data_IF_416152128370
#
_entry.id   IF_416152128370
#
_cell.length_a   1.000
_cell.length_b   1.000
_cell.length_c   1.000
_cell.angle_alpha   90.00
_cell.angle_beta   90.00
_cell.angle_gamma   90.00
#
_symmetry.space_group_name_H-M   'P 1'
#
loop_
_entity.id
_entity.type
_entity.pdbx_description
1 polymer ?
#
# COMPACT_ATOMS: atom_id res chain seq x y z
N UNK A 1 21.52 10.35 -22.72
CA UNK A 1 22.39 10.63 -22.30
C UNK A 1 22.11 10.11 -20.66
N UNK A 2 23.41 9.08 -20.55
CA UNK A 2 23.55 8.34 -19.03
C UNK A 2 24.32 9.10 -18.20
N UNK A 3 22.98 9.66 -17.39
CA UNK A 3 23.94 10.57 -16.17
C UNK A 3 24.27 9.04 -15.00
N UNK A 4 26.04 9.15 -15.07
CA UNK A 4 26.24 8.03 -14.28
C UNK A 4 26.32 8.63 -12.85
N UNK A 5 25.18 7.99 -11.96
CA UNK A 5 25.54 8.31 -10.28
C UNK A 5 26.31 7.52 -9.91
N UNK A 6 27.96 7.95 -10.46
CA UNK A 6 29.11 7.82 -9.58
C UNK A 6 29.30 8.22 -8.16
N UNK A 7 29.01 7.32 -6.70
CA UNK A 7 28.85 8.28 -5.70
C UNK A 7 30.78 8.36 -5.82
N UNK A 8 31.03 9.58 -4.92
CA UNK A 8 32.26 9.96 -4.62
C UNK A 8 32.70 8.74 -3.72
N UNK A 9 34.41 8.51 -4.27
CA UNK A 9 35.54 7.30 -3.43
C UNK A 9 35.08 7.65 -1.81
N UNK A 10 34.80 8.69 -1.24
CA UNK A 10 35.20 9.22 0.10
C UNK A 10 34.47 8.60 1.09
N UNK A 11 33.85 8.10 0.38
CA UNK A 11 31.87 7.83 1.38
C UNK A 11 31.44 5.94 1.14
N UNK A 12 32.95 5.19 0.96
CA UNK A 12 32.51 3.67 0.33
C UNK A 12 32.65 3.19 2.45
N UNK A 13 31.22 2.76 2.43
CA UNK A 13 31.55 2.19 4.05
C UNK A 13 32.31 1.16 3.51
N UNK A 14 33.45 0.75 5.07
CA UNK A 14 34.04 -0.30 5.23
C UNK A 14 33.57 -1.78 5.34
N UNK A 15 32.09 -1.67 5.48
CA UNK A 15 31.03 -2.91 5.27
C UNK A 15 31.15 -3.43 3.72
N UNK A 16 31.75 -2.62 2.61
CA UNK A 16 32.08 -3.28 1.17
C UNK A 16 33.07 -4.58 1.06
N UNK A 17 33.87 -4.51 2.18
CA UNK A 17 35.11 -5.36 1.82
C UNK A 17 34.59 -6.30 2.13
N UNK A 18 33.98 -6.90 2.77
CA UNK A 18 33.23 -8.39 3.08
C UNK A 18 32.70 -8.77 1.36
N UNK A 19 32.46 -8.10 0.47
CA UNK A 19 31.93 -8.49 -0.89
C UNK A 19 32.38 -8.67 -2.05
N UNK A 20 34.54 -8.47 -1.57
CA UNK A 20 35.23 -8.21 -2.22
C UNK A 20 35.76 -9.52 -2.48
N UNK A 21 35.50 -10.41 -1.79
CA UNK A 21 35.94 -11.92 -2.20
C UNK A 21 34.94 -12.39 -3.48
N UNK A 22 34.02 -11.90 -3.66
CA UNK A 22 33.44 -12.38 -5.16
C UNK A 22 33.87 -11.82 -6.07
N UNK A 23 33.60 -11.91 -7.32
CA UNK A 23 34.35 -11.46 -8.67
C UNK A 23 32.88 -10.82 -9.38
N UNK A 24 33.01 -9.54 -9.28
CA UNK A 24 32.11 -8.61 -9.82
C UNK A 24 31.41 -7.37 -8.83
N UNK A 25 32.10 -7.65 -7.59
CA UNK A 25 31.78 -6.58 -6.33
C UNK A 25 30.64 -6.71 -6.20
N UNK A 26 29.99 -5.58 -4.65
CA UNK A 26 28.49 -5.50 -4.59
C UNK A 26 27.59 -5.49 -5.76
N UNK A 27 26.06 -5.79 -5.45
CA UNK A 27 25.31 -5.49 -6.64
C UNK A 27 24.83 -3.96 -6.15
N UNK A 28 25.00 -3.51 -7.59
CA UNK A 28 24.60 -1.55 -8.44
C UNK A 28 23.54 -1.04 -6.72
N UNK A 29 22.28 -2.29 -6.37
CA UNK A 29 21.48 -1.80 -5.92
C UNK A 29 21.78 -1.83 -4.45
N UNK A 30 22.26 -2.57 -3.82
CA UNK A 30 22.97 -2.71 -2.42
C UNK A 30 23.79 -1.45 -1.93
N UNK A 31 24.61 -1.29 -3.35
CA UNK A 31 25.59 -0.07 -3.30
C UNK A 31 24.60 1.31 -2.79
N UNK A 32 23.82 1.38 -3.38
CA UNK A 32 22.64 2.34 -3.53
C UNK A 32 21.77 2.54 -2.26
N UNK A 33 21.31 1.40 -1.80
CA UNK A 33 20.82 1.04 -0.36
C UNK A 33 21.80 1.19 0.72
N UNK A 34 23.21 0.78 0.74
CA UNK A 34 24.03 1.12 1.82
C UNK A 34 24.42 2.56 2.23
N UNK A 35 24.18 3.73 0.97
CA UNK A 35 24.54 5.05 0.94
C UNK A 35 23.12 5.95 1.54
N UNK A 36 21.68 4.92 1.06
CA UNK A 36 20.74 5.82 1.53
C UNK A 36 20.45 5.28 3.21
N UNK A 37 20.70 4.04 3.29
CA UNK A 37 21.01 4.19 4.79
C UNK A 37 21.84 4.97 6.13
N UNK A 38 22.74 5.38 5.18
CA UNK A 38 24.20 5.63 5.65
C UNK A 38 23.20 7.52 5.96
N UNK A 39 22.93 7.81 5.04
CA UNK A 39 21.99 9.24 5.39
C UNK A 39 20.38 9.05 6.23
N UNK A 40 20.30 8.01 6.25
CA UNK A 40 19.48 7.96 7.68
C UNK A 40 17.82 7.49 6.82
N UNK A 41 18.11 6.93 5.70
CA UNK A 41 16.36 6.60 4.99
C UNK A 41 16.51 4.45 5.20
N UNK A 42 15.67 4.32 5.77
CA UNK A 42 15.19 3.20 6.21
C UNK A 42 15.20 2.41 4.16
N UNK A 43 15.88 1.37 3.98
CA UNK A 43 15.67 1.09 2.88
C UNK A 43 15.43 -0.61 2.58
N UNK A 44 14.84 -1.05 1.07
CA UNK A 44 14.81 -2.32 0.94
C UNK A 44 14.52 -2.50 -0.71
N UNK A 45 14.92 -3.53 -0.63
CA UNK A 45 14.65 -4.21 -2.38
C UNK A 45 13.54 -4.16 -2.78
N UNK A 46 13.69 -4.08 -3.84
CA UNK A 46 11.77 -3.98 -4.85
C UNK A 46 12.29 -4.67 -6.22
N UNK A 47 12.08 -5.91 -6.50
CA UNK A 47 11.80 -6.63 -7.70
C UNK A 47 10.88 -6.25 -9.11
N UNK A 48 10.72 -6.98 -9.76
CA UNK A 48 10.20 -6.35 -10.78
C UNK A 48 8.91 -5.78 -10.77
N UNK A 49 8.26 -4.87 -11.39
CA UNK A 49 6.74 -4.47 -10.80
C UNK A 49 6.58 -3.16 -9.97
N UNK A 50 7.78 -2.75 -9.28
CA UNK A 50 7.97 -2.51 -8.32
C UNK A 50 7.63 -2.93 -7.05
N UNK A 51 7.51 -4.24 -6.80
CA UNK A 51 6.87 -4.67 -5.62
C UNK A 51 8.46 -5.38 -4.50
N UNK A 52 7.47 -5.15 -3.20
CA UNK A 52 8.88 -6.19 -2.06
C UNK A 52 9.30 -7.36 -2.78
N UNK A 53 9.38 -8.17 -1.75
CA UNK A 53 10.21 -9.54 -1.97
C UNK A 53 8.98 -10.14 -0.89
N UNK A 54 8.43 -11.12 -1.54
CA UNK A 54 7.53 -11.94 -0.65
C UNK A 54 8.03 -12.38 0.51
N UNK A 55 6.76 -13.06 1.54
CA UNK A 55 6.79 -12.99 2.97
C UNK A 55 8.01 -14.37 2.92
N UNK A 56 8.89 -14.52 3.71
CA UNK A 56 9.50 -15.62 4.28
C UNK A 56 8.62 -16.39 4.68
N UNK A 57 9.10 -18.50 4.96
CA UNK A 57 7.99 -19.64 4.71
C UNK A 57 7.80 -18.94 7.15
N UNK A 58 8.79 -18.47 7.65
CA UNK A 58 8.55 -18.04 9.06
C UNK A 58 6.90 -17.22 8.93
N UNK A 59 6.65 -16.57 7.93
CA UNK A 59 5.39 -15.01 7.87
C UNK A 59 4.36 -15.88 7.00
N UNK A 60 4.21 -17.25 6.75
CA UNK A 60 3.11 -17.38 5.93
C UNK A 60 1.66 -16.90 6.61
N UNK A 61 1.53 -16.67 7.66
CA UNK A 61 0.06 -16.09 7.95
C UNK A 61 0.00 -14.26 7.84
N UNK A 62 1.36 -13.68 7.40
CA UNK A 62 1.51 -12.52 7.33
C UNK A 62 2.03 -12.10 9.19
N UNK A 63 2.35 -13.05 9.68
CA UNK A 63 3.18 -12.28 10.97
C UNK A 63 4.38 -12.59 10.85
N UNK A 64 5.09 -12.18 11.57
CA UNK A 64 6.04 -11.80 11.79
C UNK A 64 6.96 -11.40 13.10
N UNK A 65 8.00 -12.22 13.64
CA UNK A 65 8.52 -12.20 15.35
C UNK A 65 7.26 -12.10 15.70
N UNK A 66 6.95 -11.47 17.16
CA UNK A 66 5.45 -11.19 17.48
C UNK A 66 5.03 -10.20 17.06
N UNK A 67 4.93 -9.90 15.52
CA UNK A 67 3.74 -8.72 15.06
C UNK A 67 2.50 -9.85 14.44
N UNK A 68 1.41 -9.60 14.71
CA UNK A 68 -0.14 -10.32 14.52
C UNK A 68 -0.55 -9.84 13.30
N UNK A 69 0.03 -8.54 12.00
CA UNK A 69 -0.64 -8.54 10.85
C UNK A 69 0.57 -7.69 10.53
N UNK A 70 0.47 -7.03 8.70
CA UNK A 70 1.03 -6.04 8.52
C UNK A 70 0.72 -4.44 8.78
N UNK A 71 -0.67 -4.74 9.10
CA UNK A 71 -0.80 -3.27 9.36
C UNK A 71 -0.23 -2.62 11.05
N UNK A 72 0.22 -3.90 11.87
CA UNK A 72 0.88 -3.62 13.21
C UNK A 72 2.05 -2.48 13.29
N UNK A 73 1.92 -1.36 13.48
CA UNK A 73 3.33 -0.68 13.40
C UNK A 73 4.36 -1.18 13.64
N UNK A 74 6.14 -0.89 13.71
CA UNK A 74 6.84 -1.66 13.93
C UNK A 74 7.77 -2.57 12.92
N UNK A 75 9.15 -2.49 13.17
CA UNK A 75 10.16 -3.44 11.89
C UNK A 75 9.71 -4.91 12.06
N UNK A 76 9.82 -4.73 10.92
CA UNK A 76 10.02 -6.75 10.45
C UNK A 76 11.02 -7.26 11.24
N UNK A 77 10.96 -8.26 11.83
CA UNK A 77 11.70 -9.09 12.76
C UNK A 77 12.67 -9.76 12.30
N UNK A 78 12.32 -10.47 10.38
CA UNK A 78 12.58 -11.68 9.52
C UNK A 78 13.73 -11.30 9.42
N UNK A 79 14.57 -12.34 9.05
CA UNK A 79 15.90 -12.47 8.67
C UNK A 79 15.95 -11.93 6.86
N UNK A 80 14.96 -12.07 6.15
CA UNK A 80 14.84 -11.85 4.62
C UNK A 80 14.12 -10.67 4.47
N UNK A 81 14.47 -9.88 3.31
CA UNK A 81 13.64 -8.37 3.89
C UNK A 81 12.16 -8.83 2.85
N UNK A 82 11.38 -9.70 3.51
CA UNK A 82 9.95 -10.12 3.74
C UNK A 82 8.61 -8.92 4.59
N UNK A 83 7.72 -8.60 3.96
CA UNK A 83 6.72 -7.51 4.74
C UNK A 83 7.11 -6.24 3.93
N UNK A 84 7.58 -5.96 2.84
CA UNK A 84 7.80 -4.59 1.75
C UNK A 84 8.27 -3.53 3.32
N UNK A 85 7.37 -2.58 3.49
CA UNK A 85 7.95 -1.37 3.83
C UNK A 85 8.19 -1.59 5.47
N UNK A 86 7.72 -2.61 6.26
CA UNK A 86 8.29 -3.14 7.22
C UNK A 86 9.88 -3.69 7.45
N UNK A 87 10.19 -4.41 6.45
CA UNK A 87 11.17 -4.74 6.31
C UNK A 87 12.41 -3.91 6.21
N UNK A 88 11.97 -2.39 5.69
CA UNK A 88 13.57 -1.17 5.46
C UNK A 88 14.07 -0.89 6.67
N UNK A 89 15.51 -0.85 6.41
CA UNK A 89 16.52 -0.67 7.82
C UNK A 89 17.24 0.37 7.19
N UNK A 90 18.21 1.12 8.18
CA UNK A 90 19.07 2.00 8.06
C UNK A 90 20.46 0.80 8.72
N UNK A 91 20.69 -0.30 8.87
CA UNK A 91 21.58 -1.20 9.12
C UNK A 91 22.30 -1.83 8.10
N UNK A 92 23.36 -1.02 8.32
CA UNK A 92 24.18 -1.97 6.86
C UNK A 92 24.37 -3.06 7.49
N UNK A 93 24.56 -4.08 8.50
CA UNK A 93 25.12 -4.90 8.51
C UNK A 93 23.68 -6.06 8.14
N UNK A 94 22.38 -5.62 8.24
CA UNK A 94 21.12 -6.45 8.13
C UNK A 94 21.51 -6.00 6.42
N UNK A 95 21.33 -4.49 5.94
CA UNK A 95 21.45 -5.15 4.49
C UNK A 95 22.45 -5.76 3.42
N UNK A 96 24.06 -5.87 3.87
CA UNK A 96 24.69 -6.66 3.61
C UNK A 96 24.98 -8.16 4.15
N UNK A 97 23.97 -8.65 4.52
CA UNK A 97 23.69 -10.02 5.30
C UNK A 97 23.51 -11.00 4.05
N UNK A 98 23.97 -12.00 4.35
CA UNK A 98 23.79 -13.26 3.92
C UNK A 98 22.09 -13.24 3.24
N UNK A 99 21.90 -13.25 4.38
CA UNK A 99 19.97 -13.46 4.27
C UNK A 99 19.35 -12.02 3.35
N UNK A 100 20.13 -11.23 2.85
CA UNK A 100 19.43 -10.20 1.97
C UNK A 100 20.28 -10.46 0.48
N UNK A 101 21.20 -11.23 0.29
CA UNK A 101 22.25 -10.87 -0.50
C UNK A 101 21.45 -12.00 -2.39
N UNK A 102 20.60 -12.39 -1.95
CA UNK A 102 20.07 -13.44 -2.99
C UNK A 102 18.81 -12.20 -3.79
N UNK A 103 18.37 -11.24 -2.24
CA UNK A 103 17.24 -10.16 -2.98
C UNK A 103 17.55 -8.93 -3.41
N UNK A 104 18.98 -8.64 -3.43
CA UNK A 104 19.46 -7.55 -3.17
C UNK A 104 20.66 -8.36 -5.28
N UNK A 105 20.65 -9.27 -5.24
CA UNK A 105 21.12 -9.75 -6.74
C UNK A 105 20.09 -9.61 -7.74
N UNK A 106 18.47 -9.85 -7.42
CA UNK A 106 17.63 -9.97 -8.00
C UNK A 106 16.66 -8.89 -7.97
N UNK A 107 17.48 -7.49 -7.23
CA UNK A 107 16.28 -6.73 -7.15
C UNK A 107 16.96 -5.42 -8.52
N UNK A 108 15.34 -4.95 -8.95
CA UNK A 108 15.25 -4.19 -10.04
C UNK A 108 15.17 -2.60 -9.59
N UNK A 109 14.97 -2.77 -8.17
CA UNK A 109 14.97 -1.19 -8.09
C UNK A 109 15.39 -1.11 -6.07
N UNK A 110 15.83 -0.08 -5.68
CA UNK A 110 15.63 0.56 -4.11
C UNK A 110 14.44 0.80 -3.92
N UNK A 111 14.14 0.66 -2.97
CA UNK A 111 12.91 1.47 -2.20
C UNK A 111 13.19 1.78 -0.51
N UNK A 112 12.65 3.37 -0.22
CA UNK A 112 12.77 3.41 0.99
C UNK A 112 11.08 3.38 1.56
N UNK A 113 11.51 4.10 3.20
CA UNK A 113 10.28 3.66 3.47
C UNK A 113 10.30 4.97 4.82
N UNK A 114 9.52 6.39 3.96
CA UNK A 114 9.93 7.64 4.25
C UNK A 114 9.18 7.78 5.62
N UNK A 115 7.97 7.32 6.04
CA UNK A 115 7.47 7.43 7.32
C UNK A 115 8.60 7.30 8.77
N UNK A 116 9.74 6.07 8.38
CA UNK A 116 10.75 5.59 9.04
C UNK A 116 11.61 6.69 9.12
N UNK A 117 11.37 7.66 8.18
CA UNK A 117 12.89 8.51 8.12
C UNK A 117 12.44 10.19 8.26
N UNK A 118 11.13 9.84 8.82
CA UNK A 118 10.20 11.04 9.79
C UNK A 118 9.81 12.11 8.04
N UNK A 119 9.43 11.34 6.95
CA UNK A 119 9.46 12.00 5.92
C UNK A 119 7.63 11.45 5.00
N UNK A 120 7.57 12.67 4.60
CA UNK A 120 6.08 11.81 3.81
C UNK A 120 6.73 12.29 2.31
N UNK A 121 6.13 11.56 1.24
CA UNK A 121 6.26 12.13 -0.25
C UNK A 121 4.48 11.77 -0.80
N UNK A 122 4.35 13.16 -1.17
CA UNK A 122 3.46 13.08 -2.08
C UNK A 122 3.84 12.46 -3.54
N UNK A 123 3.18 11.32 -4.07
CA UNK A 123 3.50 11.04 -5.38
C UNK A 123 2.41 11.09 -6.27
N UNK A 124 2.78 12.04 -7.21
CA UNK A 124 2.11 12.47 -8.40
C UNK A 124 2.07 11.91 -9.74
N UNK A 125 1.34 11.00 -10.27
CA UNK A 125 1.35 9.84 -11.16
C UNK A 125 0.91 10.65 -13.18
N UNK A 126 0.75 11.93 -12.55
CA UNK A 126 0.62 12.54 -14.11
C UNK A 126 0.90 13.99 -13.88
N UNK A 127 1.04 14.83 -15.45
CA UNK A 127 0.78 15.98 -14.97
C UNK A 127 -0.16 16.62 -15.12
N UNK A 128 -1.39 16.28 -14.77
CA UNK A 128 -2.50 16.66 -13.84
C UNK A 128 -1.89 16.90 -12.80
N UNK A 129 -1.64 15.86 -11.70
CA UNK A 129 -1.66 15.61 -10.24
C UNK A 129 -0.55 16.99 -10.31
N UNK A 130 0.44 16.91 -11.24
CA UNK A 130 1.90 18.15 -10.84
C UNK A 130 1.15 19.11 -11.01
N UNK A 131 0.65 19.46 -12.00
CA UNK A 131 -0.53 20.77 -12.04
C UNK A 131 -0.84 21.11 -10.81
N UNK A 132 -1.42 20.94 -10.27
CA UNK A 132 -2.49 20.77 -9.22
C UNK A 132 -1.56 20.78 -8.14
N UNK A 133 -0.55 20.02 -7.88
CA UNK A 133 0.57 19.76 -6.53
C UNK A 133 0.79 21.54 -6.89
N UNK A 134 1.43 21.90 -7.97
CA UNK A 134 2.22 23.47 -8.26
C UNK A 134 1.21 24.41 -7.58
N UNK A 135 0.07 24.30 -7.88
CA UNK A 135 -1.21 25.02 -7.99
C UNK A 135 -1.75 25.43 -6.13
N UNK A 136 -1.92 24.56 -5.83
CA UNK A 136 -1.92 24.02 -4.28
C UNK A 136 -1.11 23.40 -3.07
N UNK A 137 0.17 23.33 -3.49
CA UNK A 137 0.99 22.39 -2.48
C UNK A 137 2.39 24.31 -2.21
N UNK A 138 3.01 23.89 -1.05
CA UNK A 138 4.12 24.61 -0.97
C UNK A 138 5.19 24.09 -1.66
N UNK A 139 5.79 24.87 -2.81
CA UNK A 139 7.28 24.24 -2.95
C UNK A 139 8.15 23.38 -2.21
N UNK A 140 8.88 22.10 -2.65
CA UNK A 140 9.12 21.30 -1.83
C UNK A 140 10.27 20.67 -2.62
N UNK A 141 11.63 19.73 -2.11
CA UNK A 141 12.32 18.61 -2.59
C UNK A 141 11.40 18.39 -3.18
N UNK A 142 11.77 17.89 -4.81
CA UNK A 142 11.08 17.51 -6.00
C UNK A 142 11.79 16.36 -6.82
N UNK A 143 11.31 15.02 -7.33
CA UNK A 143 12.47 14.03 -7.63
C UNK A 143 11.11 14.18 -8.82
N UNK A 144 12.12 13.94 -10.25
CA UNK A 144 11.18 13.42 -11.73
C UNK A 144 10.91 11.69 -11.28
N UNK A 145 10.11 11.37 -11.75
CA UNK A 145 9.09 9.97 -12.27
C UNK A 145 9.37 10.17 -13.71
N UNK A 146 8.99 8.68 -13.92
CA UNK A 146 8.79 8.10 -15.34
C UNK A 146 6.93 8.90 -15.66
N UNK A 147 6.51 9.60 -15.09
CA UNK A 147 5.21 10.09 -15.53
C UNK A 147 4.68 11.41 -14.90
N UNK A 148 5.02 11.71 -13.49
CA UNK A 148 5.55 12.79 -12.82
C UNK A 148 6.16 13.30 -11.89
N UNK A 149 6.00 13.31 -10.43
CA UNK A 149 7.02 13.75 -9.37
C UNK A 149 6.73 13.23 -7.87
N UNK A 150 7.56 12.70 -7.24
CA UNK A 150 7.59 12.77 -5.76
C UNK A 150 7.89 14.15 -5.22
N UNK A 151 6.73 14.29 -4.60
CA UNK A 151 7.20 15.89 -3.34
C UNK A 151 7.32 15.32 -2.18
N UNK A 152 8.79 15.96 -1.88
CA UNK A 152 9.17 15.47 -0.41
C UNK A 152 9.33 16.48 0.58
N UNK A 153 8.25 15.90 1.81
CA UNK A 153 8.50 17.12 2.57
C UNK A 153 9.10 16.34 3.81
N UNK A 154 9.26 17.21 4.96
CA UNK A 154 9.44 16.57 6.71
C UNK A 154 8.61 16.74 7.33
N UNK A 155 8.74 15.33 7.75
CA UNK A 155 7.08 14.86 8.99
C UNK A 155 6.30 14.07 8.24
N UNK A 156 6.27 13.04 9.44
CA UNK A 156 5.63 11.67 8.83
C UNK A 156 3.98 12.11 8.84
N UNK A 157 3.18 11.30 8.83
CA UNK A 157 2.09 10.88 8.88
C UNK A 157 1.30 9.65 8.19
N UNK A 158 -0.02 9.75 7.92
CA UNK A 158 -0.54 8.64 7.92
C UNK A 158 -0.55 8.47 6.27
N UNK A 159 -0.14 7.34 5.55
CA UNK A 159 -0.39 7.21 4.18
C UNK A 159 -1.79 6.88 3.68
N UNK A 160 -2.05 7.51 2.47
CA UNK A 160 -3.60 7.35 2.09
C UNK A 160 -3.29 7.05 0.53
N UNK A 161 -3.50 6.57 -0.08
CA UNK A 161 -3.98 6.11 -1.41
C UNK A 161 -5.18 6.86 -2.33
N UNK A 162 -4.79 7.24 -3.65
CA UNK A 162 -5.92 7.95 -4.50
C UNK A 162 -6.86 8.69 -3.22
N UNK A 163 -5.86 9.77 -2.64
CA UNK A 163 -6.45 11.60 -1.81
C UNK A 163 -6.98 12.17 -3.14
N UNK A 164 -6.39 12.07 -4.34
CA UNK A 164 -7.03 12.56 -5.84
C UNK A 164 -6.77 11.70 -6.80
N UNK A 165 -7.05 12.05 -8.25
CA UNK A 165 -6.94 11.95 -9.00
C UNK A 165 -5.61 11.89 -9.52
N UNK A 166 -4.57 10.48 -8.97
CA UNK A 166 -3.11 10.48 -9.70
C UNK A 166 -2.33 10.90 -8.53
N UNK A 167 -2.89 10.91 -6.94
CA UNK A 167 -2.09 11.88 -6.28
C UNK A 167 -2.12 10.27 -4.45
N UNK A 168 -1.08 10.06 -4.44
CA UNK A 168 -0.61 9.10 -3.34
C UNK A 168 -0.20 9.75 -2.35
N UNK A 169 0.08 9.75 -1.22
CA UNK A 169 0.63 10.10 -0.10
C UNK A 169 1.31 9.02 0.44
N UNK A 170 2.46 8.85 0.66
CA UNK A 170 3.58 7.75 0.79
C UNK A 170 4.02 8.21 1.98
N UNK A 171 4.14 7.28 3.28
CA UNK A 171 4.88 8.31 4.31
C UNK A 171 5.01 7.22 5.74
N UNK A 172 3.73 6.92 6.91
CA UNK A 172 4.17 5.34 7.54
C UNK A 172 3.30 4.08 6.92
N UNK A 173 4.02 3.38 7.23
CA UNK A 173 3.56 1.94 6.67
C UNK A 173 3.27 1.89 5.18
N UNK A 174 4.10 2.54 4.81
CA UNK A 174 4.75 2.62 2.90
C UNK A 174 5.67 2.59 2.62
N UNK A 175 6.18 2.70 1.05
CA UNK A 175 7.30 2.66 0.83
C UNK A 175 7.15 3.24 -0.34
N UNK A 176 8.30 4.09 -0.68
CA UNK A 176 8.58 5.28 -2.16
C UNK A 176 9.56 4.43 -2.77
N UNK A 177 9.64 3.73 -4.13
CA UNK A 177 10.63 3.70 -4.81
C UNK A 177 11.96 4.96 -4.84
N UNK A 178 13.29 4.73 -4.89
CA UNK A 178 14.06 5.31 -4.82
C UNK A 178 13.96 6.26 -6.51
N UNK A 179 14.63 7.20 -6.76
CA UNK A 179 14.20 7.84 -8.57
C UNK A 179 15.73 8.69 -7.95
N UNK A 180 16.53 8.97 -7.41
CA UNK A 180 17.21 10.33 -7.50
C UNK A 180 17.20 10.80 -6.31
N UNK A 181 18.42 11.89 -6.14
CA UNK A 181 18.59 12.73 -4.98
C UNK A 181 17.17 14.23 -5.31
N UNK A 182 17.02 14.23 -6.27
CA UNK A 182 15.85 15.47 -6.29
C UNK A 182 16.59 16.69 -6.61
N UNK A 183 15.68 17.73 -6.79
CA UNK A 183 15.81 19.05 -7.00
C UNK A 183 15.20 20.09 -5.52
N UNK A 184 15.81 21.17 -5.11
CA UNK A 184 15.39 22.12 -4.58
C UNK A 184 15.59 21.59 -2.96
N UNK A 185 15.07 22.46 -2.22
CA UNK A 185 14.91 22.50 -0.61
C UNK A 185 13.76 21.83 -0.12
N UNK A 186 14.17 20.84 1.01
CA UNK A 186 12.73 19.98 1.28
C UNK A 186 12.05 21.01 2.89
N UNK A 187 10.97 21.30 2.66
CA UNK A 187 9.99 22.03 3.03
C UNK A 187 9.55 20.88 4.30
N UNK A 188 9.29 21.89 5.58
CA UNK A 188 8.18 21.07 6.32
C UNK A 188 6.63 20.55 6.06
N UNK A 189 6.13 19.47 6.73
CA UNK A 189 5.41 18.77 6.34
C UNK A 189 4.28 20.22 6.38
N UNK A 190 3.14 20.43 5.32
CA UNK A 190 2.37 21.39 5.53
C UNK A 190 0.67 20.69 6.09
N UNK A 191 -0.16 21.70 6.17
CA UNK A 191 -1.67 21.21 6.73
C UNK A 191 -2.77 20.82 6.09
N UNK A 192 -2.27 21.23 4.43
CA UNK A 192 -2.85 21.10 3.89
C UNK A 192 -2.94 19.63 3.03
N UNK A 193 -1.15 18.89 3.20
CA UNK A 193 -1.55 17.73 2.78
C UNK A 193 -2.01 16.78 3.82
N UNK A 194 -1.64 17.09 5.30
CA UNK A 194 -2.57 15.97 6.16
C UNK A 194 -3.77 16.58 5.79
N UNK A 195 -4.50 17.59 5.74
CA UNK A 195 -5.71 17.07 5.65
C UNK A 195 -6.02 16.34 4.34
N UNK A 196 -5.74 16.37 3.22
CA UNK A 196 -5.87 15.26 1.96
C UNK A 196 -6.15 13.97 2.37
N UNK A 197 -5.14 13.44 3.32
CA UNK A 197 -5.31 12.10 4.09
C UNK A 197 -6.00 12.14 4.94
N UNK A 198 -7.04 13.24 5.08
CA UNK A 198 -7.70 13.58 6.28
C UNK A 198 -8.81 12.56 5.78
N UNK A 199 -9.24 11.56 5.74
CA UNK A 199 -10.93 11.07 5.41
C UNK A 199 -11.95 12.29 6.06
N UNK A 200 -12.46 13.20 5.31
CA UNK A 200 -13.75 13.73 5.74
C UNK A 200 -14.56 12.59 6.60
N UNK A 201 -14.73 13.52 7.87
CA UNK A 201 -15.82 12.81 8.75
C UNK A 201 -17.02 12.72 7.91
N UNK A 202 -17.16 11.10 7.56
CA UNK A 202 -18.41 10.89 6.53
C UNK A 202 -19.20 11.76 6.86
N UNK A 203 -19.42 12.67 6.10
CA UNK A 203 -20.66 13.18 6.35
C UNK A 203 -21.71 13.18 7.01
N UNK A 204 -22.08 13.49 7.94
CA UNK A 204 -23.41 12.56 8.57
C UNK A 204 -24.52 13.08 7.80
N UNK A 205 -24.37 12.46 6.30
CA UNK A 205 -26.01 12.74 5.64
C UNK A 205 -26.82 12.52 6.37
N UNK A 206 -27.42 13.80 7.07
CA UNK A 206 -28.64 13.46 7.81
C UNK A 206 -29.19 12.56 7.31
N UNK A 207 -29.49 11.28 8.08
CA UNK A 207 -30.17 10.16 7.85
C UNK A 207 -31.44 10.49 7.67
N UNK A 208 -32.49 10.73 6.57
CA UNK A 208 -33.49 11.49 6.53
C UNK A 208 -34.26 10.17 6.76
N UNK A 209 -34.85 10.80 8.03
CA UNK A 209 -36.15 9.28 8.35
C UNK A 209 -35.24 8.01 9.58
N UNK A 210 -35.06 8.28 10.60
CA UNK A 210 -35.79 7.44 11.49
C UNK A 210 -36.35 6.48 11.20
N UNK A 211 -37.09 5.56 9.83
CA UNK A 211 -37.38 4.57 9.96
C UNK A 211 -36.94 3.25 10.78
N UNK A 212 -37.25 3.12 12.25
CA UNK A 212 -37.34 1.97 13.13
C UNK A 212 -37.93 1.23 12.25
N UNK A 213 -37.02 0.41 11.63
CA UNK A 213 -37.88 -0.91 10.41
C UNK A 213 -37.55 -2.02 12.50
N UNK A 214 -38.87 -2.31 12.53
CA UNK A 214 -39.05 -3.45 13.38
C UNK A 214 -38.02 -4.67 12.79
N UNK A 215 -37.24 -5.29 13.42
CA UNK A 215 -36.95 -6.94 13.11
C UNK A 215 -38.02 -7.78 12.97
N UNK A 216 -38.07 -7.84 11.38
CA UNK A 216 -38.62 -8.89 11.15
C UNK A 216 -38.16 -10.39 11.13
N UNK A 217 -38.36 -11.01 12.15
CA UNK A 217 -38.56 -12.30 12.40
C UNK A 217 -39.56 -12.77 11.23
N UNK A 218 -39.05 -13.66 10.36
CA UNK A 218 -39.95 -14.36 10.19
C UNK A 218 -39.79 -13.91 8.25
N UNK A 219 -39.44 -14.84 7.19
CA UNK A 219 -39.20 -15.16 5.90
C UNK A 219 -40.46 -14.47 5.24
N UNK A 220 -39.88 -12.65 5.37
CA UNK A 220 -40.65 -12.24 4.29
C UNK A 220 -40.29 -11.68 3.61
N UNK A 221 -40.70 -10.97 2.35
CA UNK A 221 -40.14 -10.27 1.25
C UNK A 221 -39.39 -9.26 1.66
N UNK A 222 -38.21 -9.03 1.56
CA UNK A 222 -37.61 -7.34 1.72
C UNK A 222 -38.36 -6.52 1.31
N UNK A 223 -38.68 -5.68 2.07
CA UNK A 223 -39.90 -4.21 1.92
C UNK A 223 -39.52 -3.15 0.73
N UNK A 224 -37.67 -3.33 0.52
CA UNK A 224 -36.96 -2.69 -0.38
C UNK A 224 -36.81 -2.49 -1.80
N UNK A 225 -36.69 -4.21 -1.84
CA UNK A 225 -35.71 -5.14 -2.64
C UNK A 225 -36.82 -6.56 -2.56
N UNK A 226 -36.68 -6.91 -4.61
CA UNK A 226 -37.56 -8.11 -5.14
C UNK A 226 -36.22 -8.79 -4.63
N UNK A 227 -36.44 -9.76 -4.49
CA UNK A 227 -35.55 -11.18 -4.62
C UNK A 227 -34.89 -11.19 -6.30
N UNK A 228 -35.84 -11.11 -6.99
CA UNK A 228 -34.50 -10.55 -8.33
C UNK A 228 -34.22 -9.77 -8.49
N UNK A 229 -33.69 -8.50 -7.92
CA UNK A 229 -33.07 -7.34 -7.89
C UNK A 229 -31.57 -7.72 -6.86
N UNK A 230 -31.79 -8.48 -5.65
CA UNK A 230 -30.41 -9.38 -4.87
C UNK A 230 -29.52 -9.82 -5.89
N UNK A 231 -30.42 -11.04 -6.61
CA UNK A 231 -30.03 -11.96 -7.34
C UNK A 231 -29.20 -11.35 -8.70
N UNK A 232 -29.89 -10.39 -9.31
CA UNK A 232 -29.29 -9.21 -10.14
C UNK A 232 -28.31 -8.76 -9.56
N UNK A 233 -27.77 -8.31 -8.39
CA UNK A 233 -27.23 -7.51 -7.88
C UNK A 233 -26.02 -8.61 -7.51
N UNK A 234 -25.98 -9.60 -6.99
CA UNK A 234 -25.03 -11.03 -6.40
C UNK A 234 -24.32 -11.25 -8.40
N UNK A 235 -25.08 -11.20 -9.08
CA UNK A 235 -24.49 -11.89 -10.83
C UNK A 235 -23.44 -10.86 -10.88
N UNK A 236 -24.08 -9.59 -10.86
CA UNK A 236 -23.41 -8.10 -11.19
C UNK A 236 -22.16 -8.05 -10.63
N UNK A 237 -22.10 -8.52 -9.01
CA UNK A 237 -20.85 -8.28 -8.31
C UNK A 237 -19.80 -9.54 -8.78
N UNK A 238 -20.60 -10.43 -9.38
CA UNK A 238 -19.85 -11.56 -9.44
C UNK A 238 -19.29 -11.05 -10.81
N UNK A 239 -19.65 -10.77 -11.59
CA UNK A 239 -19.04 -10.61 -13.45
C UNK A 239 -18.14 -9.23 -13.15
N UNK A 240 -17.75 -8.09 -12.42
CA UNK A 240 -17.34 -6.79 -11.91
C UNK A 240 -16.16 -7.79 -11.17
N UNK A 241 -15.95 -9.19 -10.40
CA UNK A 241 -14.86 -9.50 -9.83
C UNK A 241 -14.01 -10.72 -10.53
N UNK A 242 -15.03 -11.20 -11.99
CA UNK A 242 -14.34 -12.32 -12.80
C UNK A 242 -13.95 -11.29 -13.35
N UNK A 243 -14.27 -9.97 -14.19
CA UNK A 243 -13.77 -9.06 -15.07
C UNK A 243 -12.58 -8.07 -14.94
N UNK A 244 -12.17 -8.45 -13.23
CA UNK A 244 -11.38 -7.43 -12.95
C UNK A 244 -9.74 -7.41 -13.33
N UNK A 245 -9.44 -6.51 -14.34
CA UNK A 245 -7.75 -6.99 -15.06
C UNK A 245 -6.60 -6.98 -13.72
N UNK A 246 -6.70 -5.85 -13.48
CA UNK A 246 -5.78 -6.09 -12.05
C UNK A 246 -5.92 -5.52 -11.02
N UNK A 247 -5.69 -5.68 -9.48
CA UNK A 247 -6.02 -5.12 -8.54
C UNK A 247 -7.00 -5.79 -7.73
N UNK A 248 -7.46 -7.15 -7.61
CA UNK A 248 -8.99 -7.79 -7.70
C UNK A 248 -9.43 -7.72 -6.28
N UNK A 249 -8.08 -7.56 -5.15
CA UNK A 249 -8.91 -7.15 -3.78
C UNK A 249 -9.62 -5.61 -3.68
N UNK A 250 -8.57 -4.99 -4.11
CA UNK A 250 -9.96 -3.80 -4.38
C UNK A 250 -11.17 -3.59 -4.98
N UNK A 251 -11.01 -4.42 -5.99
CA UNK A 251 -12.35 -4.84 -6.96
C UNK A 251 -13.18 -5.47 -5.64
N UNK A 252 -13.03 -7.10 -5.41
CA UNK A 252 -13.62 -7.69 -4.18
C UNK A 252 -14.06 -7.01 -3.19
N UNK A 253 -13.40 -6.17 -2.06
CA UNK A 253 -13.89 -4.79 -1.07
C UNK A 253 -15.26 -4.28 -1.51
N UNK A 254 -14.89 -3.69 -2.98
CA UNK A 254 -15.77 -2.56 -3.73
C UNK A 254 -17.09 -3.25 -3.93
N UNK A 255 -17.34 -4.24 -4.50
CA UNK A 255 -18.17 -5.34 -4.69
C UNK A 255 -18.83 -5.80 -3.38
N UNK A 256 -18.38 -6.06 -2.45
CA UNK A 256 -18.56 -6.32 -0.67
C UNK A 256 -19.05 -5.17 -0.50
N UNK A 257 -18.82 -4.29 -0.59
CA UNK A 257 -19.04 -3.18 0.03
C UNK A 257 -20.61 -2.80 -0.47
N UNK A 258 -20.64 -2.90 -1.68
CA UNK A 258 -21.96 -2.55 -2.53
C UNK A 258 -22.55 -3.26 -2.45
N UNK A 259 -22.77 -4.86 -2.11
CA UNK A 259 -23.39 -5.90 -2.24
C UNK A 259 -24.07 -5.58 -0.42
N UNK A 260 -23.62 -5.35 0.42
CA UNK A 260 -23.67 -5.24 1.87
C UNK A 260 -24.26 -3.78 2.34
N UNK A 261 -24.25 -2.61 1.64
CA UNK A 261 -24.74 -1.65 1.63
C UNK A 261 -26.44 -1.67 1.03
N UNK A 262 -26.38 -2.07 -0.09
CA UNK A 262 -27.65 -2.61 -0.65
C UNK A 262 -28.64 -3.61 0.24
N UNK A 263 -27.99 -5.00 0.27
CA UNK A 263 -29.09 -5.98 1.09
C UNK A 263 -28.52 -6.61 2.56
N UNK A 264 -27.29 -5.72 3.14
CA UNK A 264 -26.42 -6.00 4.45
C UNK A 264 -27.85 -6.09 5.80
N UNK A 265 -28.86 -4.43 5.28
CA UNK A 265 -29.39 -4.98 6.92
C UNK A 265 -30.92 -5.52 6.58
N UNK A 266 -31.49 -6.20 5.38
CA UNK A 266 -32.74 -6.36 5.30
C UNK A 266 -32.80 -7.96 5.33
N UNK A 267 -31.76 -8.90 6.22
CA UNK A 267 -31.94 -10.15 5.93
C UNK A 267 -31.74 -10.86 5.16
N UNK A 268 -32.07 -10.05 3.55
CA UNK A 268 -32.14 -11.03 2.49
C UNK A 268 -30.75 -11.85 2.19
N UNK A 269 -29.92 -11.13 2.11
CA UNK A 269 -28.72 -11.91 2.01
C UNK A 269 -28.42 -12.92 2.57
N UNK A 270 -27.86 -14.21 2.26
CA UNK A 270 -28.22 -15.64 2.61
C UNK A 270 -26.81 -16.23 2.62
N UNK A 271 -26.12 -17.04 3.39
CA UNK A 271 -24.26 -17.79 3.29
C UNK A 271 -23.87 -17.81 1.85
N UNK A 272 -25.46 -18.58 0.94
CA UNK A 272 -25.03 -18.87 -0.53
C UNK A 272 -24.62 -17.94 -1.46
N UNK A 273 -25.60 -16.48 -0.79
CA UNK A 273 -25.63 -15.36 -2.05
C UNK A 273 -23.58 -15.01 -1.52
N UNK A 274 -22.97 -14.96 0.22
CA UNK A 274 -21.94 -14.86 0.45
C UNK A 274 -20.76 -16.06 -0.26
N UNK A 275 -20.74 -16.93 -0.22
CA UNK A 275 -20.00 -18.10 -1.09
C UNK A 275 -20.12 -18.03 -2.13
N UNK A 276 -21.09 -17.38 -3.16
CA UNK A 276 -21.11 -16.89 -4.80
C UNK A 276 -19.61 -16.17 -4.94
N UNK A 277 -19.82 -14.98 -4.20
CA UNK A 277 -18.79 -14.00 -4.18
C UNK A 277 -17.31 -14.34 -4.01
N UNK A 278 -17.20 -15.29 -3.15
CA UNK A 278 -16.21 -15.98 -2.50
C UNK A 278 -15.83 -16.82 -3.21
N UNK A 279 -16.51 -17.94 -3.73
CA UNK A 279 -15.92 -18.46 -5.18
C UNK A 279 -15.69 -17.81 -6.03
N UNK A 280 -16.17 -16.42 -6.76
CA UNK A 280 -15.46 -15.55 -7.85
C UNK A 280 -14.41 -14.79 -7.71
N UNK A 281 -14.13 -14.65 -6.17
CA UNK A 281 -12.79 -14.05 -5.72
C UNK A 281 -11.62 -14.73 -5.72
N UNK A 282 -12.11 -16.05 -5.47
CA UNK A 282 -10.96 -17.39 -5.30
C UNK A 282 -10.55 -17.85 -7.18
N UNK A 283 -11.37 -17.65 -7.36
CA UNK A 283 -11.41 -17.94 -8.99
C UNK A 283 -10.23 -17.17 -9.90
N UNK A 284 -9.98 -16.02 -9.39
CA UNK A 284 -9.82 -14.86 -9.45
C UNK A 284 -8.04 -14.65 -9.04
N UNK A 285 -7.92 -15.75 -8.04
CA UNK A 285 -6.99 -15.85 -7.40
C UNK A 285 -6.47 -15.26 -5.91
N UNK A 286 -7.95 -14.59 -5.48
CA UNK A 286 -8.07 -14.26 -4.01
C UNK A 286 -7.89 -15.40 -3.17
N UNK A 287 -6.91 -15.34 -1.82
CA UNK A 287 -7.61 -16.23 -0.71
C UNK A 287 -9.02 -16.33 -0.17
N UNK A 288 -9.24 -17.09 0.61
CA UNK A 288 -10.22 -17.37 1.31
C UNK A 288 -9.86 -16.46 2.30
N UNK A 289 -9.00 -16.46 2.79
CA UNK A 289 -8.77 -15.33 3.92
C UNK A 289 -9.27 -13.79 3.96
N UNK A 290 -8.11 -13.37 2.42
CA UNK A 290 -8.36 -12.03 1.84
C UNK A 290 -9.83 -12.00 1.63
N UNK A 291 -10.79 -12.74 1.19
CA UNK A 291 -12.03 -12.64 1.38
C UNK A 291 -12.58 -12.37 2.71
N UNK A 292 -12.44 -13.24 3.20
CA UNK A 292 -13.40 -13.22 4.93
C UNK A 292 -12.58 -11.82 5.39
N UNK A 293 -11.35 -11.66 5.14
CA UNK A 293 -10.99 -9.70 5.50
C UNK A 293 -11.54 -8.67 4.98
N UNK A 294 -11.86 -8.86 3.81
CA UNK A 294 -12.76 -7.71 2.59
C UNK A 294 -13.98 -7.63 3.36
N UNK A 295 -14.51 -8.92 3.52
CA UNK A 295 -16.26 -9.19 3.73
C UNK A 295 -16.24 -8.20 5.55
N UNK A 296 -15.08 -8.33 6.09
CA UNK A 296 -15.25 -7.90 7.65
C UNK A 296 -15.26 -6.41 7.35
N UNK A 297 -13.82 -6.02 6.81
CA UNK A 297 -13.98 -4.35 6.29
C UNK A 297 -14.95 -4.10 6.03
N UNK A 298 -15.24 -4.79 5.02
CA UNK A 298 -16.67 -3.85 4.30
C UNK A 298 -17.91 -3.63 5.13
N UNK A 299 -18.27 -4.89 6.61
CA UNK A 299 -19.03 -5.17 7.19
C UNK A 299 -18.86 -3.66 8.49
N UNK A 300 -17.52 -3.33 8.64
CA UNK A 300 -17.49 -2.31 9.85
C UNK A 300 -17.13 -1.34 9.34
N UNK A 301 -16.92 -1.12 7.93
CA UNK A 301 -17.55 0.41 7.16
C UNK A 301 -18.74 0.79 7.27
N UNK A 302 -19.61 -0.39 6.95
CA UNK A 302 -21.18 0.24 7.10
C UNK A 302 -21.55 0.19 8.69
N UNK A 303 -21.03 -0.14 9.95
CA UNK A 303 -21.12 -0.11 10.67
C UNK A 303 -22.00 -1.56 11.35
N UNK A 304 -21.54 -2.65 10.73
CA UNK A 304 -22.76 -3.70 10.38
C UNK A 304 -21.87 -5.08 11.72
#
# INVERSE_FOLDING_TARGET
MSHSTDIPREHRPRLLDTFTRQAGGPPRHLRTALWLAEIGLPVLPLREGKQPFGNCRACADNACGDRPHMKAAGPCQCPHPCHGWAAATTNPHVLASPAWAREWRQAEAVAYHPGGAGLTVVDLDNADAVAWARKNLPATKTVATTRGEHWIYRGAMQSANGVRPGVDIKSTMAYARWRGPGTGTMAALPTVVRALAAKEPAAVRPVPCTVTVPALAGGGQCPHRSPAYLERGIAMAEQRIKEAPDGIHKTVYRMFLAVLSAHGRCGCLTDAHIARLFTAAQEKGESLRHCEDAWTNARTTLGM
#
